data_IF_315459680449
#
_entry.id   IF_315459680449
#
_cell.length_a   1.000
_cell.length_b   1.000
_cell.length_c   1.000
_cell.angle_alpha   90.00
_cell.angle_beta   90.00
_cell.angle_gamma   90.00
#
_symmetry.space_group_name_H-M   'P 1'
#
loop_
_entity.id
_entity.type
_entity.pdbx_description
1 polymer ?
#
# COMPACT_ATOMS: atom_id res chain seq x y z
N UNK A 1 18.85 6.07 -5.98
CA UNK A 1 19.45 4.90 -6.69
C UNK A 1 19.28 4.55 -8.12
N UNK A 2 19.63 5.23 -9.00
CA UNK A 2 19.10 4.98 -10.22
C UNK A 2 19.59 3.68 -10.81
N UNK A 3 18.80 2.35 -11.46
CA UNK A 3 19.57 1.43 -11.76
C UNK A 3 20.42 1.16 -12.75
N UNK A 4 22.05 0.90 -12.68
CA UNK A 4 22.56 -0.11 -13.34
C UNK A 4 22.59 -1.07 -13.93
N UNK A 5 21.05 -1.67 -13.39
CA UNK A 5 20.84 -2.98 -13.81
C UNK A 5 19.86 -2.92 -15.09
N UNK A 6 19.81 -2.34 -15.83
CA UNK A 6 18.66 -2.03 -16.38
C UNK A 6 19.26 -3.08 -17.60
N UNK A 7 20.53 -2.50 -18.11
CA UNK A 7 21.29 -3.15 -19.38
C UNK A 7 21.49 -4.57 -19.12
N UNK A 8 22.40 -4.88 -18.19
CA UNK A 8 22.12 -6.33 -17.74
C UNK A 8 21.22 -6.92 -18.11
N UNK A 9 19.58 -7.25 -17.37
CA UNK A 9 18.21 -6.89 -17.57
C UNK A 9 18.06 -7.13 -18.94
N UNK A 10 18.45 -6.69 -19.57
CA UNK A 10 17.65 -6.17 -21.27
C UNK A 10 18.93 -7.56 -21.61
N UNK A 11 20.00 -7.68 -21.22
CA UNK A 11 20.76 -8.23 -22.16
C UNK A 11 20.30 -10.21 -21.58
N UNK A 12 19.89 -10.13 -20.68
CA UNK A 12 19.25 -11.66 -20.08
C UNK A 12 18.12 -11.86 -20.64
N UNK A 13 17.38 -11.16 -20.63
CA UNK A 13 15.85 -11.32 -21.47
C UNK A 13 15.46 -11.26 -22.61
N UNK A 14 17.02 -10.53 -23.57
CA UNK A 14 16.51 -10.77 -24.98
C UNK A 14 17.53 -11.93 -25.56
N UNK A 15 18.26 -12.97 -24.45
CA UNK A 15 18.65 -13.94 -25.04
C UNK A 15 17.94 -15.32 -24.03
N UNK A 16 16.99 -14.55 -23.76
CA UNK A 16 16.37 -15.83 -23.05
C UNK A 16 15.12 -16.28 -24.06
N UNK A 17 14.49 -17.69 -23.88
CA UNK A 17 13.73 -18.62 -24.48
C UNK A 17 11.84 -17.79 -24.64
N UNK A 18 11.79 -17.06 -23.90
CA UNK A 18 11.01 -15.93 -23.72
C UNK A 18 9.98 -15.02 -24.57
N UNK A 19 8.43 -15.13 -24.67
CA UNK A 19 8.05 -15.07 -26.21
C UNK A 19 8.38 -13.31 -26.33
N UNK A 20 8.28 -12.64 -27.64
CA UNK A 20 9.01 -11.21 -27.65
C UNK A 20 7.72 -10.40 -27.06
N UNK A 21 6.63 -10.84 -26.58
CA UNK A 21 5.32 -10.34 -25.87
C UNK A 21 5.97 -10.22 -24.42
N UNK A 22 5.79 -11.58 -23.80
CA UNK A 22 6.37 -11.23 -22.26
C UNK A 22 7.36 -10.44 -21.87
N UNK A 23 8.77 -10.21 -22.88
CA UNK A 23 9.92 -9.47 -22.33
C UNK A 23 9.39 -8.18 -22.92
N UNK A 24 8.59 -7.96 -23.68
CA UNK A 24 7.78 -6.24 -24.60
C UNK A 24 7.40 -5.81 -22.92
N UNK A 25 6.07 -6.98 -22.50
CA UNK A 25 5.59 -6.33 -21.14
C UNK A 25 6.60 -5.92 -20.14
N UNK A 26 7.38 -6.81 -19.42
CA UNK A 26 8.66 -7.00 -18.73
C UNK A 26 9.66 -5.88 -18.76
N UNK A 27 9.37 -5.59 -19.94
CA UNK A 27 10.52 -4.14 -20.28
C UNK A 27 9.77 -3.07 -20.31
N UNK A 28 8.19 -3.16 -20.65
CA UNK A 28 8.15 -1.75 -20.88
C UNK A 28 7.91 -1.37 -22.21
N UNK A 29 8.40 -2.11 -23.19
CA UNK A 29 8.61 -1.49 -24.67
C UNK A 29 7.38 -2.08 -25.89
N UNK A 30 7.95 -1.54 -26.95
CA UNK A 30 6.99 -2.65 -27.81
C UNK A 30 7.76 -3.59 -27.99
N UNK A 31 6.91 -4.57 -28.37
CA UNK A 31 7.39 -6.40 -29.40
C UNK A 31 8.56 -5.35 -30.48
N UNK A 32 8.05 -4.32 -31.17
CA UNK A 32 9.32 -4.46 -32.32
C UNK A 32 10.01 -3.98 -32.05
N UNK A 33 10.56 -3.01 -30.30
CA UNK A 33 11.74 -2.64 -30.21
C UNK A 33 12.57 -3.77 -29.34
N UNK A 34 11.73 -4.92 -29.00
CA UNK A 34 12.56 -6.49 -28.65
C UNK A 34 12.93 -7.09 -29.85
N UNK A 35 12.03 -6.99 -30.72
CA UNK A 35 12.73 -7.53 -32.22
C UNK A 35 13.84 -7.29 -33.02
N UNK A 36 13.71 -5.68 -32.76
CA UNK A 36 15.16 -5.19 -32.87
C UNK A 36 16.57 -5.19 -32.31
N UNK A 37 16.13 -5.41 -31.08
CA UNK A 37 17.09 -5.33 -30.02
C UNK A 37 17.63 -7.21 -30.15
N UNK A 38 16.78 -8.32 -30.63
CA UNK A 38 17.36 -9.35 -30.85
C UNK A 38 17.74 -9.43 -32.22
N UNK A 39 17.53 -8.70 -32.91
CA UNK A 39 18.31 -9.10 -34.39
C UNK A 39 19.64 -7.92 -34.82
N UNK A 40 19.81 -7.13 -33.76
CA UNK A 40 21.16 -6.47 -33.79
C UNK A 40 21.83 -6.85 -32.87
N UNK A 41 21.54 -7.91 -31.94
CA UNK A 41 22.39 -8.49 -30.91
C UNK A 41 22.76 -9.97 -31.94
N UNK A 42 21.91 -9.94 -33.27
CA UNK A 42 22.37 -11.89 -34.13
C UNK A 42 23.47 -11.00 -34.72
N UNK A 43 23.66 -9.78 -35.12
CA UNK A 43 24.56 -8.98 -36.28
C UNK A 43 25.68 -9.05 -36.10
N UNK A 44 25.99 -8.87 -34.62
CA UNK A 44 27.24 -8.88 -33.83
C UNK A 44 27.56 -10.33 -33.88
N UNK A 45 26.62 -11.49 -34.16
CA UNK A 45 27.19 -13.02 -34.49
C UNK A 45 27.37 -13.09 -35.96
N UNK A 46 26.93 -12.20 -36.92
CA UNK A 46 27.30 -12.41 -38.33
C UNK A 46 28.81 -11.83 -39.13
N UNK A 47 29.51 -10.78 -38.10
CA UNK A 47 30.50 -10.19 -38.45
C UNK A 47 31.62 -11.53 -37.43
N UNK A 48 31.35 -12.06 -36.89
CA UNK A 48 32.56 -13.37 -36.63
C UNK A 48 32.30 -14.55 -36.94
N UNK A 49 31.06 -14.73 -38.13
CA UNK A 49 31.22 -16.05 -38.89
C UNK A 49 32.00 -16.49 -39.77
N UNK A 50 32.75 -15.22 -40.83
CA UNK A 50 33.29 -15.60 -42.10
C UNK A 50 34.52 -15.49 -41.78
N UNK A 51 35.61 -15.94 -40.89
CA UNK A 51 36.82 -16.02 -40.36
C UNK A 51 37.22 -17.49 -40.01
N UNK A 52 36.30 -18.15 -39.71
CA UNK A 52 37.28 -19.21 -38.81
C UNK A 52 36.22 -20.80 -39.65
N UNK A 53 36.58 -21.02 -41.06
CA UNK A 53 36.17 -22.07 -41.72
C UNK A 53 37.05 -23.35 -41.75
N UNK A 54 37.34 -23.28 -40.34
CA UNK A 54 38.71 -24.31 -39.93
C UNK A 54 38.07 -24.95 -38.45
N UNK A 55 37.95 -26.04 -38.38
CA UNK A 55 37.17 -26.97 -37.33
C UNK A 55 35.83 -26.44 -36.85
N UNK A 56 34.93 -26.87 -37.46
CA UNK A 56 33.74 -27.46 -36.81
C UNK A 56 33.57 -28.74 -36.28
N UNK A 57 33.86 -28.33 -34.75
CA UNK A 57 33.18 -29.36 -33.85
C UNK A 57 32.32 -29.09 -34.00
N UNK A 58 30.96 -29.99 -33.59
CA UNK A 58 29.81 -29.80 -33.16
C UNK A 58 29.45 -28.91 -32.31
N UNK A 59 28.06 -27.92 -32.52
CA UNK A 59 27.65 -27.23 -31.39
C UNK A 59 27.75 -28.00 -30.11
N UNK A 60 28.41 -27.19 -29.20
CA UNK A 60 28.75 -28.30 -27.78
C UNK A 60 26.93 -28.56 -27.77
N UNK A 61 26.81 -29.72 -26.97
CA UNK A 61 25.33 -30.38 -26.49
C UNK A 61 25.98 -29.29 -25.21
N UNK A 62 25.16 -29.22 -24.45
CA UNK A 62 25.15 -28.06 -23.28
C UNK A 62 24.75 -29.26 -22.16
N UNK A 63 25.79 -29.29 -21.22
CA UNK A 63 25.91 -30.68 -20.49
C UNK A 63 25.41 -30.47 -20.14
N UNK A 64 24.08 -31.66 -19.76
CA UNK A 64 23.14 -31.40 -18.67
C UNK A 64 23.55 -30.81 -17.22
N UNK A 65 24.38 -31.22 -17.18
CA UNK A 65 25.58 -30.90 -15.83
C UNK A 65 25.36 -29.01 -15.75
N UNK A 66 25.15 -28.28 -16.65
CA UNK A 66 25.87 -26.72 -16.82
C UNK A 66 24.22 -26.29 -17.01
N UNK A 67 23.19 -27.13 -17.15
CA UNK A 67 21.31 -27.07 -16.99
C UNK A 67 21.06 -26.61 -15.60
N UNK A 68 21.78 -28.14 -15.23
CA UNK A 68 21.75 -28.43 -14.06
C UNK A 68 21.27 -27.32 -12.88
N UNK A 69 23.22 -26.92 -12.75
CA UNK A 69 23.23 -26.15 -12.01
C UNK A 69 22.51 -24.90 -12.06
N UNK A 70 22.72 -24.48 -13.38
CA UNK A 70 21.20 -22.88 -13.81
C UNK A 70 20.53 -23.15 -12.74
N UNK A 71 19.59 -24.08 -13.24
CA UNK A 71 18.26 -24.24 -12.76
C UNK A 71 18.35 -24.10 -11.28
N UNK A 72 19.41 -24.86 -10.76
CA UNK A 72 19.61 -24.84 -8.86
C UNK A 72 20.05 -23.58 -8.64
N UNK A 73 20.64 -22.82 -9.26
CA UNK A 73 21.23 -21.15 -8.82
C UNK A 73 19.85 -20.53 -9.23
N UNK A 74 19.17 -20.64 -9.98
CA UNK A 74 17.55 -20.05 -10.48
C UNK A 74 16.95 -19.97 -9.21
N UNK A 75 16.66 -21.82 -8.99
CA UNK A 75 15.85 -21.67 -7.36
C UNK A 75 16.33 -21.17 -6.51
N UNK A 76 17.79 -21.16 -6.28
CA UNK A 76 18.07 -20.72 -4.88
C UNK A 76 17.98 -19.23 -4.92
N UNK A 77 18.14 -18.19 -5.78
CA UNK A 77 17.51 -17.09 -6.20
C UNK A 77 16.56 -16.89 -5.48
N UNK A 78 15.19 -17.99 -6.32
CA UNK A 78 14.16 -17.49 -6.37
C UNK A 78 13.80 -17.72 -4.56
N UNK A 79 14.14 -18.49 -4.04
CA UNK A 79 13.94 -18.77 -2.36
C UNK A 79 14.06 -17.72 -1.48
N UNK A 80 15.76 -17.34 -1.84
CA UNK A 80 16.25 -15.61 -1.45
C UNK A 80 15.24 -14.31 -1.86
N UNK A 81 14.54 -14.51 -2.75
CA UNK A 81 13.81 -13.34 -2.98
C UNK A 81 12.20 -13.18 -2.41
N UNK A 82 12.20 -14.57 -2.04
CA UNK A 82 10.48 -15.25 -1.75
C UNK A 82 10.96 -14.46 -0.33
N UNK A 83 12.21 -15.00 0.75
CA UNK A 83 12.63 -14.84 1.68
C UNK A 83 12.52 -13.12 1.84
N UNK A 84 13.10 -12.46 1.24
CA UNK A 84 13.34 -10.82 1.08
C UNK A 84 12.04 -10.37 1.58
N UNK A 85 11.06 -10.88 0.29
CA UNK A 85 9.84 -10.54 -0.03
C UNK A 85 9.29 -10.68 1.40
N UNK A 86 8.95 -11.73 1.52
CA UNK A 86 8.29 -11.81 3.23
C UNK A 86 8.56 -11.16 4.53
N UNK A 87 10.06 -11.18 4.53
CA UNK A 87 10.79 -10.41 5.40
C UNK A 87 10.67 -8.53 5.49
N UNK A 88 10.43 -8.31 3.97
CA UNK A 88 9.95 -7.19 3.83
C UNK A 88 8.04 -6.83 4.02
N UNK A 89 7.62 -7.36 3.92
CA UNK A 89 5.86 -7.56 3.97
C UNK A 89 5.96 -7.83 5.64
N UNK A 90 6.81 -8.54 6.37
CA UNK A 90 6.69 -8.44 8.04
C UNK A 90 7.18 -6.78 8.67
N UNK A 91 8.70 -6.42 8.16
CA UNK A 91 8.66 -4.97 8.65
C UNK A 91 7.63 -4.25 8.26
N UNK A 92 7.06 -4.05 6.96
CA UNK A 92 5.99 -3.07 6.41
C UNK A 92 4.55 -3.26 7.68
N UNK A 93 4.37 -4.29 8.01
CA UNK A 93 3.16 -4.38 8.46
C UNK A 93 3.36 -4.36 10.22
N UNK A 94 4.45 -4.77 10.38
CA UNK A 94 4.94 -4.07 11.81
C UNK A 94 4.70 -2.78 12.08
N UNK A 95 5.61 -1.92 11.03
CA UNK A 95 5.59 -0.30 10.90
C UNK A 95 4.16 0.08 10.51
N UNK A 96 3.00 -0.69 9.84
CA UNK A 96 1.90 0.07 9.27
C UNK A 96 0.81 -0.12 10.87
N UNK A 97 0.93 -1.16 11.44
CA UNK A 97 0.35 -1.49 12.70
C UNK A 97 1.15 -0.74 13.95
N UNK A 98 2.21 -0.40 13.55
CA UNK A 98 2.62 0.37 15.01
C UNK A 98 2.08 1.62 14.77
N UNK A 99 2.08 2.41 13.50
CA UNK A 99 1.83 4.01 13.38
C UNK A 99 0.04 3.77 13.33
N UNK A 100 -0.75 3.04 13.07
CA UNK A 100 -1.84 2.91 13.46
C UNK A 100 -2.49 2.79 14.67
N UNK A 101 -1.78 1.87 15.61
CA UNK A 101 -1.67 1.77 17.33
C UNK A 101 -1.49 2.82 17.98
N UNK A 102 -0.53 3.68 17.18
CA UNK A 102 -0.20 5.06 18.20
C UNK A 102 -1.34 6.08 17.83
N UNK A 103 -1.82 6.02 16.36
CA UNK A 103 -2.29 6.99 15.99
C UNK A 103 -3.98 6.92 16.66
N UNK A 104 -4.45 5.68 16.85
CA UNK A 104 -6.16 5.54 17.50
C UNK A 104 -5.54 5.40 18.85
N UNK A 105 -4.23 5.53 19.52
CA UNK A 105 -3.94 6.37 20.71
C UNK A 105 -4.61 7.63 21.24
N UNK A 106 -3.75 8.33 19.81
CA UNK A 106 -3.71 9.83 19.88
C UNK A 106 -5.12 10.32 19.62
N UNK A 107 -5.75 9.74 19.30
CA UNK A 107 -7.62 9.68 18.17
C UNK A 107 -8.49 9.43 19.92
N UNK A 108 -8.26 8.45 20.57
CA UNK A 108 -8.83 8.38 22.06
C UNK A 108 -8.51 9.49 22.74
N UNK A 109 -7.33 10.49 23.17
CA UNK A 109 -7.27 11.28 23.84
C UNK A 109 -7.94 12.82 23.63
N UNK A 110 -7.99 12.59 21.70
CA UNK A 110 -8.12 13.91 21.30
C UNK A 110 -9.95 14.19 21.50
N UNK A 111 -10.73 12.96 21.22
CA UNK A 111 -12.03 12.79 21.00
C UNK A 111 -12.47 12.39 22.57
N UNK A 112 -11.84 11.94 23.70
CA UNK A 112 -12.05 11.86 25.01
C UNK A 112 -12.91 13.34 25.71
N UNK A 113 -11.89 14.22 25.65
CA UNK A 113 -13.09 15.23 26.16
C UNK A 113 -14.54 15.68 25.31
N UNK A 114 -14.16 15.41 24.35
CA UNK A 114 -15.37 16.06 23.55
C UNK A 114 -16.86 14.43 23.99
N UNK A 115 -16.01 13.81 23.90
CA UNK A 115 -17.20 11.88 24.09
C UNK A 115 -17.36 12.61 25.87
N UNK A 116 -16.85 13.17 26.81
CA UNK A 116 -17.54 13.21 27.88
C UNK A 116 -18.10 14.51 27.76
N UNK A 117 -18.00 15.35 27.47
CA UNK A 117 -18.90 16.36 27.03
C UNK A 117 -20.19 16.04 27.00
N UNK A 118 -20.44 14.79 26.18
CA UNK A 118 -21.28 14.32 25.10
C UNK A 118 -22.12 13.72 26.37
N UNK A 119 -21.30 12.65 27.17
CA UNK A 119 -21.88 12.38 28.18
C UNK A 119 -22.71 12.93 29.22
N UNK A 120 -21.85 14.13 29.43
CA UNK A 120 -22.47 14.93 30.92
C UNK A 120 -24.18 15.53 30.14
N UNK A 121 -23.91 15.96 28.65
CA UNK A 121 -25.27 16.22 28.34
C UNK A 121 -26.37 15.66 28.41
N UNK A 122 -25.82 14.17 28.37
CA UNK A 122 -26.73 12.81 27.83
C UNK A 122 -27.36 12.85 29.55
N UNK A 123 -26.65 13.06 30.77
CA UNK A 123 -26.91 13.30 32.09
C UNK A 123 -27.93 14.43 32.28
N UNK A 124 -27.80 16.00 32.04
CA UNK A 124 -28.59 16.38 31.90
C UNK A 124 -29.50 16.66 31.36
N UNK A 125 -29.51 15.68 30.18
CA UNK A 125 -31.16 15.69 29.62
C UNK A 125 -31.87 14.58 30.06
N UNK A 126 -31.44 13.50 30.66
CA UNK A 126 -31.82 12.62 31.25
C UNK A 126 -32.61 12.90 32.82
N UNK A 127 -31.79 14.10 33.44
CA UNK A 127 -32.29 14.82 35.05
C UNK A 127 -33.40 15.77 34.26
N UNK A 128 -33.39 16.23 33.77
CA UNK A 128 -34.67 17.59 33.17
C UNK A 128 -35.69 16.44 32.49
N UNK A 129 -35.43 15.27 31.74
CA UNK A 129 -36.59 14.35 31.17
C UNK A 129 -37.24 14.02 32.76
N UNK A 130 -36.42 13.96 33.40
CA UNK A 130 -37.29 13.24 34.71
C UNK A 130 -37.82 14.26 35.99
N UNK A 131 -37.40 15.37 35.93
CA UNK A 131 -37.43 16.61 36.94
C UNK A 131 -39.01 16.89 36.07
N UNK A 132 -39.31 17.61 34.47
CA UNK A 132 -40.80 17.52 33.75
C UNK A 132 -41.29 16.58 34.08
N UNK A 133 -41.82 15.20 34.00
CA UNK A 133 -42.15 13.82 34.35
C UNK A 133 -42.97 14.59 35.48
N UNK A 134 -42.36 14.27 36.94
CA UNK A 134 -42.61 14.95 38.31
C UNK A 134 -43.38 15.94 37.99
N UNK A 135 -43.18 17.15 37.25
CA UNK A 135 -44.12 18.65 37.31
C UNK A 135 -44.96 18.50 37.29
N UNK A 136 -46.04 19.11 38.16
CA UNK A 136 -47.01 19.34 38.34
C UNK A 136 -47.65 20.79 37.78
N UNK A 137 -46.65 21.67 37.88
CA UNK A 137 -46.51 22.98 37.49
C UNK A 137 -46.57 23.69 35.92
N UNK A 138 -47.80 24.36 35.55
CA UNK A 138 -47.86 23.65 34.01
C UNK A 138 -46.70 24.97 33.39
N UNK A 139 -46.24 26.01 34.09
CA UNK A 139 -45.75 27.18 33.52
C UNK A 139 -44.35 26.76 33.79
N UNK A 140 -43.95 26.16 34.95
CA UNK A 140 -42.42 25.57 35.06
C UNK A 140 -42.31 24.28 34.49
N UNK A 141 -42.92 23.55 34.16
CA UNK A 141 -42.92 22.38 33.14
C UNK A 141 -42.46 22.98 31.78
N UNK A 142 -43.04 23.91 31.21
CA UNK A 142 -43.07 24.64 29.66
C UNK A 142 -41.55 25.16 30.23
N UNK A 143 -41.38 26.15 30.87
CA UNK A 143 -39.46 26.10 30.99
C UNK A 143 -38.42 25.34 30.56
N UNK A 144 -38.93 23.76 31.49
CA UNK A 144 -37.82 23.35 31.84
C UNK A 144 -37.94 22.08 30.31
N UNK A 145 -39.17 22.47 29.73
CA UNK A 145 -39.41 21.57 28.32
C UNK A 145 -38.64 22.66 27.41
N UNK A 146 -38.13 23.72 27.16
CA UNK A 146 -37.94 24.88 26.65
C UNK A 146 -36.30 24.60 26.61
N UNK A 147 -36.12 24.56 28.10
CA UNK A 147 -34.53 23.89 28.54
C UNK A 147 -34.33 23.13 27.78
N UNK A 148 -34.15 21.51 27.65
CA UNK A 148 -34.51 20.54 27.05
C UNK A 148 -33.98 20.70 25.87
N UNK A 149 -35.26 21.28 25.17
CA UNK A 149 -34.90 21.54 23.79
C UNK A 149 -33.48 22.16 23.58
N UNK A 150 -32.76 23.55 24.27
CA UNK A 150 -31.82 24.08 24.22
C UNK A 150 -30.41 22.79 24.09
N UNK A 151 -30.64 22.07 25.21
CA UNK A 151 -29.71 20.84 25.43
C UNK A 151 -29.57 19.49 24.43
N UNK A 152 -30.75 19.26 23.77
CA UNK A 152 -31.33 18.69 23.15
C UNK A 152 -30.27 18.96 21.40
N UNK A 153 -30.26 20.31 21.46
CA UNK A 153 -30.13 20.91 19.91
C UNK A 153 -28.15 20.83 20.66
N UNK A 154 -27.61 21.46 21.39
CA UNK A 154 -26.38 21.72 21.98
C UNK A 154 -25.84 20.00 21.47
N UNK A 155 -25.91 19.32 22.43
CA UNK A 155 -25.72 17.85 22.04
C UNK A 155 -25.51 17.12 20.84
N UNK A 156 -27.32 17.70 20.02
CA UNK A 156 -26.51 17.44 18.49
C UNK A 156 -25.45 18.13 17.73
N UNK A 157 -25.01 19.52 18.34
CA UNK A 157 -24.09 20.06 17.82
C UNK A 157 -22.74 19.48 18.24
N UNK A 158 -22.52 18.96 19.44
CA UNK A 158 -21.04 18.07 19.61
C UNK A 158 -21.84 16.86 19.07
N UNK A 159 -22.23 16.37 19.02
CA UNK A 159 -22.12 15.06 18.53
C UNK A 159 -21.80 15.10 16.87
N UNK A 160 -22.33 16.44 15.79
CA UNK A 160 -21.61 16.40 14.71
C UNK A 160 -20.20 16.39 14.73
N UNK A 161 -19.97 17.73 15.49
CA UNK A 161 -18.27 17.87 15.86
C UNK A 161 -17.60 16.69 15.66
N UNK A 162 -17.92 16.00 16.93
CA UNK A 162 -17.52 14.88 16.97
C UNK A 162 -16.93 13.94 16.12
N UNK A 163 -18.51 13.46 15.15
CA UNK A 163 -18.18 12.54 13.73
C UNK A 163 -17.70 13.69 13.09
N UNK A 164 -17.41 14.82 12.54
CA UNK A 164 -16.54 15.34 11.66
C UNK A 164 -15.28 15.00 11.92
N UNK A 165 -14.86 15.85 13.41
CA UNK A 165 -13.60 15.44 13.77
C UNK A 165 -13.11 14.29 13.80
N UNK A 166 -13.87 13.18 14.37
CA UNK A 166 -13.49 11.68 14.05
C UNK A 166 -13.20 11.12 12.43
N UNK A 167 -13.98 11.38 11.65
CA UNK A 167 -13.77 11.65 10.14
C UNK A 167 -12.43 12.10 9.48
N UNK A 168 -12.11 13.16 10.06
CA UNK A 168 -11.14 14.00 9.92
C UNK A 168 -9.58 13.53 9.75
N UNK A 169 -9.60 13.08 11.25
CA UNK A 169 -8.38 12.39 11.73
C UNK A 169 -8.20 11.33 10.40
N UNK A 170 -9.06 10.46 11.02
CA UNK A 170 -9.35 9.20 10.01
C UNK A 170 -8.56 9.14 8.79
N UNK A 171 -9.08 10.72 7.68
CA UNK A 171 -8.61 10.92 6.47
C UNK A 171 -7.40 11.55 6.58
N UNK A 172 -6.90 11.99 7.62
CA UNK A 172 -5.34 12.52 7.69
C UNK A 172 -4.35 11.62 7.92
N UNK A 173 -4.48 10.13 8.77
CA UNK A 173 -4.06 9.16 8.57
C UNK A 173 -3.77 8.18 7.40
N UNK A 174 -4.78 8.25 6.65
CA UNK A 174 -4.80 7.58 5.55
C UNK A 174 -4.00 8.22 4.37
N UNK A 175 -3.68 9.59 4.32
CA UNK A 175 -3.13 10.51 3.82
C UNK A 175 -1.80 10.20 3.95
N UNK A 176 -1.04 10.35 5.33
CA UNK A 176 -0.09 10.03 5.53
C UNK A 176 0.53 8.86 5.44
N UNK A 177 -0.40 7.52 5.58
CA UNK A 177 0.14 6.81 5.13
C UNK A 177 0.26 6.39 3.67
N UNK A 178 -0.19 7.07 2.86
CA UNK A 178 -0.53 7.25 1.31
C UNK A 178 0.88 7.78 1.08
N UNK A 179 1.43 9.55 1.58
CA UNK A 179 2.67 9.75 1.98
C UNK A 179 4.35 9.00 2.10
N UNK A 180 3.89 8.23 2.93
CA UNK A 180 4.75 7.18 3.00
C UNK A 180 4.99 6.07 2.34
N UNK A 181 3.88 5.62 1.74
CA UNK A 181 3.94 4.57 0.60
C UNK A 181 4.91 5.23 -0.76
N UNK A 182 3.82 6.28 -1.21
CA UNK A 182 4.37 7.62 -2.04
C UNK A 182 5.89 7.60 -2.18
N UNK A 183 6.65 8.17 -0.85
CA UNK A 183 8.09 8.28 -0.25
C UNK A 183 9.08 7.09 -0.47
N UNK A 184 8.26 5.81 -0.59
CA UNK A 184 8.81 4.48 -0.61
C UNK A 184 8.86 3.62 -1.82
N UNK A 185 8.09 4.76 -2.85
CA UNK A 185 7.95 4.13 -4.67
C UNK A 185 7.07 3.18 -4.70
N UNK A 186 6.52 2.64 -3.22
CA UNK A 186 5.39 1.67 -3.14
C UNK A 186 3.87 2.50 -3.94
N UNK A 187 3.22 1.85 -4.54
CA UNK A 187 1.41 2.16 -4.89
C UNK A 187 0.41 1.65 -3.73
N UNK A 188 -0.26 2.26 -3.53
CA UNK A 188 -1.70 2.15 -2.61
C UNK A 188 -2.14 1.28 -3.70
N UNK A 189 -2.89 0.60 -4.13
CA UNK A 189 -4.00 0.11 -4.59
C UNK A 189 -5.49 0.86 -4.47
#
# INVERSE_FOLDING_TARGET
MTFKNREQKYKILLRSNLSVADIARVLDVSESAVLKARLAGLGDFAEHVDNNLATLKAPGTLNEDDLDSLARDATFEAYRLEGERDSFHKSFYRLANSYINSHLKCKEITLGATFRKLIDLNKEILDLEREISGCEDKDFCKKLKFELKLKVYKRNRVAKKLILSDMTEDYECLMKIKEIFKSKGLKLG
#
